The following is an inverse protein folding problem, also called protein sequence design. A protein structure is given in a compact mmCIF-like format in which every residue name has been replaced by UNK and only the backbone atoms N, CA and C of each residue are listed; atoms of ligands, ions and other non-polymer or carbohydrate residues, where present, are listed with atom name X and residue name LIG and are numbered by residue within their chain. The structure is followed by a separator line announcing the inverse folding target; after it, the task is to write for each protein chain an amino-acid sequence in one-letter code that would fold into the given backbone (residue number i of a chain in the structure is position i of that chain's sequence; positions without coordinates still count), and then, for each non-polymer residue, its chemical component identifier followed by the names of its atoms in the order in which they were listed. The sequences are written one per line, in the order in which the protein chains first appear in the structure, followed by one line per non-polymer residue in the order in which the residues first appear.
data_IF_405635435043
#
_entry.id   IF_405635435043
#
_cell.length_a   1.000
_cell.length_b   1.000
_cell.length_c   1.000
_cell.angle_alpha   90.00
_cell.angle_beta   90.00
_cell.angle_gamma   90.00
#
_symmetry.space_group_name_H-M   'P 1'
#
loop_
_entity.id
_entity.type
_entity.pdbx_description
1 polymer ?
#
# COMPACT_ATOMS: atom_id res chain seq x y z
N UNK A 1 17.04 3.65 -13.98
CA UNK A 1 16.48 3.60 -12.74
C UNK A 1 16.95 5.68 -12.62
N UNK A 2 15.50 6.27 -12.63
CA UNK A 2 15.80 7.63 -12.21
C UNK A 2 16.79 8.32 -11.38
N UNK A 3 17.85 9.14 -11.90
CA UNK A 3 18.70 9.71 -10.59
C UNK A 3 17.71 10.05 -8.87
N UNK A 4 17.00 10.77 -8.89
CA UNK A 4 15.97 10.67 -7.69
C UNK A 4 15.51 9.06 -7.08
N UNK A 5 14.82 7.94 -8.10
CA UNK A 5 14.53 6.82 -7.17
C UNK A 5 15.33 6.60 -6.37
N UNK A 6 16.83 6.57 -5.95
CA UNK A 6 17.51 6.15 -5.14
C UNK A 6 17.61 6.88 -4.11
N UNK A 7 16.92 7.96 -3.66
CA UNK A 7 16.61 8.71 -2.81
C UNK A 7 15.22 8.67 -1.89
N UNK A 8 14.34 8.03 -2.40
CA UNK A 8 13.23 7.55 -2.06
C UNK A 8 13.48 6.81 -0.82
N UNK A 9 12.66 7.18 0.44
CA UNK A 9 12.31 6.74 1.59
C UNK A 9 11.33 6.27 1.88
N UNK A 10 11.35 4.89 2.59
CA UNK A 10 10.66 3.54 2.89
C UNK A 10 9.38 4.45 3.49
N UNK A 11 8.37 3.82 3.59
CA UNK A 11 7.16 4.51 4.50
C UNK A 11 7.52 4.66 5.97
N UNK A 12 8.31 3.80 6.01
CA UNK A 12 8.41 3.03 7.97
C UNK A 12 9.31 4.04 8.06
N UNK A 13 10.36 4.79 7.20
CA UNK A 13 11.55 5.82 7.80
C UNK A 13 11.34 7.21 8.21
N UNK A 14 12.03 7.76 9.00
CA UNK A 14 11.19 9.37 9.31
C UNK A 14 12.79 9.83 9.51
N UNK A 15 12.97 11.19 8.42
CA UNK A 15 14.26 12.03 8.54
C UNK A 15 13.40 13.29 9.32
N UNK A 16 13.85 13.91 10.81
CA UNK A 16 13.70 14.82 11.38
C UNK A 16 14.69 15.85 11.66
N UNK A 17 14.33 17.14 11.26
CA UNK A 17 14.45 17.75 11.52
C UNK A 17 14.12 18.26 12.85
N UNK A 18 15.28 18.54 13.67
CA UNK A 18 14.86 18.28 15.48
C UNK A 18 14.86 19.83 15.70
N UNK A 19 13.88 20.02 16.31
CA UNK A 19 13.82 21.82 16.73
C UNK A 19 15.00 22.28 17.30
N UNK A 20 14.82 23.81 16.21
CA UNK A 20 15.86 24.62 16.78
C UNK A 20 15.11 25.84 17.12
N UNK A 21 15.18 26.07 18.08
CA UNK A 21 14.15 27.38 18.53
C UNK A 21 14.61 28.56 18.31
N UNK A 22 13.98 29.74 17.76
CA UNK A 22 14.51 30.71 17.51
C UNK A 22 14.25 31.67 17.99
N UNK A 23 13.81 31.44 19.55
CA UNK A 23 12.93 32.23 20.45
C UNK A 23 14.01 33.92 20.84
N UNK A 24 13.99 34.74 21.40
CA UNK A 24 14.70 35.98 22.00
C UNK A 24 15.52 35.09 23.23
N UNK A 25 15.46 34.23 23.21
CA UNK A 25 16.30 33.84 24.58
C UNK A 25 17.51 33.33 23.73
N UNK A 26 16.68 32.47 22.54
CA UNK A 26 18.81 31.97 21.82
C UNK A 26 19.02 33.05 20.71
N UNK A 27 18.38 34.20 20.36
CA UNK A 27 18.81 35.20 20.06
C UNK A 27 19.78 36.05 20.74
N UNK A 28 19.31 36.30 21.97
CA UNK A 28 20.39 37.03 22.98
C UNK A 28 21.28 35.84 23.67
N UNK A 29 21.63 34.88 23.27
CA UNK A 29 22.64 33.73 23.70
C UNK A 29 24.43 34.21 23.08
N UNK A 30 25.45 34.67 23.86
CA UNK A 30 26.40 35.10 23.70
C UNK A 30 27.19 34.73 22.57
N UNK A 31 26.83 32.92 22.25
CA UNK A 31 27.31 32.12 21.66
C UNK A 31 26.53 31.89 20.17
N UNK A 32 25.40 33.21 20.09
CA UNK A 32 24.71 33.22 18.67
C UNK A 32 25.47 34.31 17.92
N UNK A 33 26.09 33.88 16.89
CA UNK A 33 26.90 34.26 16.06
C UNK A 33 25.58 35.15 14.98
N UNK A 34 25.69 36.27 14.76
CA UNK A 34 25.14 36.92 13.22
C UNK A 34 26.38 36.91 12.69
N UNK A 35 26.07 36.08 11.04
CA UNK A 35 27.07 36.56 9.92
C UNK A 35 27.08 36.11 8.67
N UNK A 36 27.67 37.00 7.69
CA UNK A 36 26.96 36.94 6.27
C UNK A 36 28.01 36.37 5.78
N UNK A 37 27.02 35.08 5.41
CA UNK A 37 27.93 33.61 4.56
C UNK A 37 28.58 34.07 3.37
N UNK A 38 30.34 33.73 3.97
CA UNK A 38 31.00 33.65 2.35
C UNK A 38 30.64 32.51 1.77
N UNK A 39 30.35 31.05 2.03
CA UNK A 39 29.99 30.20 1.63
C UNK A 39 28.73 29.38 2.17
N UNK A 40 28.06 28.62 0.98
CA UNK A 40 27.11 27.78 1.20
C UNK A 40 27.25 27.22 2.81
N UNK A 41 25.81 27.19 3.15
CA UNK A 41 25.97 26.45 4.50
C UNK A 41 24.60 25.84 4.99
N UNK A 42 24.77 24.59 5.14
CA UNK A 42 23.29 23.84 5.53
C UNK A 42 22.02 24.61 6.59
N UNK A 43 21.21 25.01 6.42
CA UNK A 43 20.17 25.88 6.97
C UNK A 43 19.44 24.49 8.12
N UNK A 44 19.67 24.18 9.49
CA UNK A 44 19.00 23.45 10.22
C UNK A 44 18.01 23.13 10.48
N UNK A 45 17.03 24.06 10.14
CA UNK A 45 15.85 24.04 10.22
C UNK A 45 14.86 23.74 9.12
N UNK A 46 15.31 24.05 7.86
CA UNK A 46 14.69 24.05 6.74
C UNK A 46 14.85 22.74 5.76
N UNK A 47 16.43 22.16 6.27
CA UNK A 47 17.52 21.39 5.36
C UNK A 47 17.48 21.73 4.15
N UNK A 48 17.88 23.09 3.83
CA UNK A 48 17.59 23.45 2.21
C UNK A 48 19.44 24.47 2.49
N UNK A 49 19.98 24.42 1.59
CA UNK A 49 21.43 25.41 1.54
C UNK A 49 21.66 26.39 1.62
N UNK A 50 21.53 27.68 2.45
CA UNK A 50 21.59 28.71 2.57
C UNK A 50 22.57 29.57 1.51
N UNK A 51 22.25 30.21 1.13
CA UNK A 51 23.47 31.20 -0.55
C UNK A 51 24.10 31.85 0.48
N UNK A 52 25.33 32.23 -0.83
CA UNK A 52 26.45 33.19 -0.11
C UNK A 52 25.24 34.44 -0.41
N UNK A 53 26.34 35.23 0.64
CA UNK A 53 25.74 36.85 0.75
C UNK A 53 24.36 36.93 1.68
N UNK A 54 23.51 35.39 2.13
CA UNK A 54 22.34 35.64 2.95
C UNK A 54 23.22 36.05 4.23
N UNK A 55 22.24 36.42 5.28
CA UNK A 55 21.99 36.56 6.61
C UNK A 55 21.68 35.48 7.65
N UNK A 56 22.93 34.69 7.97
CA UNK A 56 22.09 33.47 8.95
C UNK A 56 22.72 33.94 10.46
N UNK A 57 21.92 32.81 11.37
CA UNK A 57 22.68 32.42 12.68
C UNK A 57 23.18 31.42 12.89
N UNK A 58 24.54 31.60 13.68
CA UNK A 58 25.17 30.22 13.62
C UNK A 58 25.37 30.26 15.70
N UNK A 59 24.84 29.20 15.55
CA UNK A 59 24.10 28.70 17.00
C UNK A 59 25.20 27.11 17.44
N UNK A 60 24.73 27.61 18.95
CA UNK A 60 25.14 26.12 19.40
C UNK A 60 24.47 24.96 19.97
N UNK A 61 24.22 24.30 19.42
CA UNK A 61 23.37 22.95 19.67
C UNK A 61 23.65 21.56 19.80
N UNK A 62 22.58 21.13 20.69
CA UNK A 62 22.72 19.66 21.15
C UNK A 62 21.72 18.87 20.86
N UNK A 63 21.88 18.12 19.98
CA UNK A 63 20.73 17.56 19.45
C UNK A 63 20.61 16.37 20.53
N UNK A 64 20.90 15.85 21.29
CA UNK A 64 20.86 14.53 22.54
C UNK A 64 19.27 14.96 22.85
N UNK A 65 18.34 13.70 23.09
CA UNK A 65 17.60 13.63 23.86
C UNK A 65 17.04 13.21 24.95
N UNK A 66 18.12 12.72 25.94
CA UNK A 66 18.46 12.45 27.10
C UNK A 66 19.99 12.37 26.95
N UNK A 67 20.13 11.50 28.73
CA UNK A 67 21.65 11.88 29.17
C UNK A 67 21.94 10.90 28.32
N UNK A 68 23.99 11.19 27.86
CA UNK A 68 24.69 9.99 27.00
C UNK A 68 25.58 10.82 27.46
N UNK A 69 27.46 10.10 27.42
CA UNK A 69 28.54 10.56 27.31
C UNK A 69 28.72 11.09 26.04
N UNK A 70 27.70 10.47 25.05
CA UNK A 70 28.03 11.05 23.87
C UNK A 70 27.85 12.07 23.29
N UNK A 71 26.82 12.83 24.19
CA UNK A 71 26.22 14.41 24.12
C UNK A 71 27.57 15.59 23.88
N UNK A 72 27.19 16.29 23.07
CA UNK A 72 28.20 17.15 22.05
C UNK A 72 27.20 18.55 21.57
N UNK A 73 27.47 19.48 22.05
CA UNK A 73 27.23 20.67 21.13
C UNK A 73 28.14 21.30 20.33
N UNK A 74 27.09 21.24 19.28
CA UNK A 74 28.37 21.39 17.88
C UNK A 74 27.41 22.82 17.21
N UNK A 75 28.17 23.46 16.12
CA UNK A 75 27.67 24.63 15.65
C UNK A 75 26.71 23.90 14.66
N UNK A 76 25.40 25.42 14.55
CA UNK A 76 24.71 25.08 13.02
C UNK A 76 24.14 26.21 12.93
N UNK A 77 24.17 26.54 11.48
CA UNK A 77 23.61 27.39 10.92
C UNK A 77 21.87 27.54 10.55
N UNK A 78 21.61 28.66 10.68
CA UNK A 78 19.99 28.63 10.34
C UNK A 78 19.87 29.81 9.97
N UNK A 79 18.77 30.20 9.05
CA UNK A 79 18.21 31.33 8.11
C UNK A 79 17.97 32.32 9.18
N UNK A 80 18.57 33.83 9.50
CA UNK A 80 18.14 35.12 10.05
C UNK A 80 16.74 34.81 9.43
N UNK A 81 15.95 35.13 8.91
CA UNK A 81 14.69 35.62 8.50
C UNK A 81 13.56 34.03 8.58
N UNK A 82 12.63 33.79 8.87
CA UNK A 82 12.17 32.61 8.96
C UNK A 82 12.13 31.76 7.74
N UNK A 83 12.12 30.50 8.25
CA UNK A 83 12.26 29.60 7.12
C UNK A 83 11.35 28.30 7.41
N UNK A 84 10.32 28.12 6.58
CA UNK A 84 9.36 26.58 7.15
C UNK A 84 10.12 25.48 6.94
N UNK A 85 9.98 24.81 8.98
CA UNK A 85 10.74 23.85 9.28
C UNK A 85 10.37 22.62 8.34
N UNK A 86 11.39 22.13 8.30
CA UNK A 86 11.10 20.21 7.47
C UNK A 86 10.01 19.52 7.97
N UNK A 87 9.32 19.08 6.77
CA UNK A 87 8.13 18.46 7.81
C UNK A 87 8.12 17.18 6.86
N UNK A 88 8.52 16.15 7.09
CA UNK A 88 9.14 14.99 5.89
C UNK A 88 7.19 14.45 5.47
N UNK A 89 5.74 15.01 6.22
CA UNK A 89 4.79 14.38 5.84
C UNK A 89 4.05 15.20 5.29
N UNK A 90 4.18 16.63 4.90
CA UNK A 90 4.18 17.39 4.27
C UNK A 90 4.64 17.32 2.33
N UNK A 91 5.56 16.61 2.58
CA UNK A 91 6.02 16.52 1.02
C UNK A 91 5.54 15.22 -0.24
N UNK A 92 5.06 15.63 -1.13
CA UNK A 92 4.31 14.81 -1.99
C UNK A 92 5.18 13.36 -2.50
N UNK A 93 7.06 13.66 -2.16
CA UNK A 93 7.95 12.65 -3.05
C UNK A 93 8.76 12.50 -1.36
N UNK A 94 8.47 12.31 -0.69
CA UNK A 94 9.60 11.89 0.74
C UNK A 94 11.12 11.04 0.13
N UNK A 95 11.95 11.82 0.06
CA UNK A 95 13.26 11.72 -0.13
C UNK A 95 14.18 12.29 0.96
N UNK A 96 15.64 11.56 0.71
CA UNK A 96 16.64 11.96 1.54
C UNK A 96 16.89 13.26 0.89
N UNK A 97 16.88 14.78 2.16
CA UNK A 97 16.63 16.08 2.06
C UNK A 97 18.44 16.31 0.86
N UNK A 98 17.95 17.39 0.14
CA UNK A 98 19.33 17.44 -1.00
C UNK A 98 20.44 17.41 -0.05
N UNK A 99 20.20 18.33 0.48
CA UNK A 99 21.31 19.26 1.34
C UNK A 99 22.73 17.89 2.42
N UNK A 100 22.00 16.65 2.42
CA UNK A 100 22.56 15.43 3.03
C UNK A 100 22.97 14.39 1.68
N UNK A 101 22.49 14.75 0.61
CA UNK A 101 23.00 13.88 -0.91
C UNK A 101 24.29 14.00 -1.22
N UNK A 102 24.81 15.61 -1.01
CA UNK A 102 25.57 16.18 -1.54
C UNK A 102 27.25 16.04 -0.75
N UNK A 103 27.01 15.53 0.35
CA UNK A 103 27.64 15.41 1.46
C UNK A 103 28.47 14.40 1.68
N UNK A 104 29.50 14.16 2.22
CA UNK A 104 29.74 13.31 3.35
C UNK A 104 29.52 13.28 4.62
N UNK A 105 29.01 12.20 5.69
CA UNK A 105 27.97 12.04 6.59
C UNK A 105 28.73 10.99 7.57
N UNK A 106 28.94 10.98 8.54
CA UNK A 106 28.86 10.23 9.53
C UNK A 106 27.28 9.93 10.12
N UNK A 107 27.12 8.61 10.01
CA UNK A 107 26.00 7.87 9.99
C UNK A 107 26.46 7.24 11.62
N UNK A 108 25.74 7.81 12.38
CA UNK A 108 25.87 7.10 14.07
C UNK A 108 24.76 5.90 15.01
N UNK A 109 24.63 5.19 14.67
CA UNK A 109 23.46 4.93 15.26
C UNK A 109 23.59 4.81 17.00
N UNK A 110 22.40 5.02 17.40
CA UNK A 110 22.04 4.60 19.18
C UNK A 110 21.61 3.80 19.36
N UNK A 111 21.48 3.47 20.38
CA UNK A 111 20.35 2.33 21.10
C UNK A 111 19.75 2.88 21.83
N UNK A 112 18.41 2.39 22.92
CA UNK A 112 17.36 3.23 23.77
C UNK A 112 17.93 3.83 24.61
N UNK A 113 19.20 3.23 25.61
CA UNK A 113 19.99 3.73 26.45
C UNK A 113 20.95 5.39 25.66
N UNK A 114 20.73 5.50 24.50
CA UNK A 114 21.30 6.82 23.96
C UNK A 114 23.14 6.41 24.03
N UNK A 115 23.59 4.87 23.83
CA UNK A 115 24.88 5.12 23.82
C UNK A 115 25.03 4.43 22.02
N UNK A 116 26.26 5.10 21.34
CA UNK A 116 26.78 4.82 20.60
C UNK A 116 27.05 3.49 20.09
N UNK A 117 26.37 2.68 19.26
CA UNK A 117 26.67 1.21 19.08
C UNK A 117 27.14 0.87 17.51
N UNK A 118 26.64 1.95 16.70
CA UNK A 118 27.06 1.86 15.30
C UNK A 118 27.73 3.04 14.89
N UNK A 119 28.58 3.46 13.72
CA UNK A 119 29.22 4.44 13.58
C UNK A 119 29.90 4.07 11.95
N UNK A 120 29.60 4.55 10.88
CA UNK A 120 30.58 4.38 9.58
C UNK A 120 30.31 5.78 8.98
N UNK A 121 30.74 5.97 8.03
CA UNK A 121 30.93 6.94 6.93
C UNK A 121 30.27 7.00 5.63
N UNK A 122 29.17 7.61 5.03
CA UNK A 122 28.78 7.31 4.04
C UNK A 122 28.53 9.10 3.20
N UNK A 123 28.20 8.51 2.05
CA UNK A 123 27.68 9.71 0.86
C UNK A 123 26.96 9.03 0.02
N UNK A 124 26.06 10.38 -0.43
CA UNK A 124 24.98 9.87 -1.64
C UNK A 124 24.04 8.91 -1.20
N UNK A 125 23.68 8.03 -2.40
CA UNK A 125 22.58 7.24 -1.74
C UNK A 125 23.06 5.78 -0.73
N UNK A 126 24.32 5.57 -0.69
CA UNK A 126 25.03 4.62 0.32
C UNK A 126 24.27 4.81 2.22
N UNK A 127 24.79 6.14 2.21
CA UNK A 127 23.88 6.86 3.51
C UNK A 127 22.99 6.43 3.68
N UNK A 128 21.39 7.00 2.90
CA UNK A 128 20.04 6.05 3.07
C UNK A 128 20.53 4.57 3.07
N UNK A 129 20.91 3.66 2.50
CA UNK A 129 20.92 2.77 2.37
C UNK A 129 21.48 1.61 3.98
N UNK A 130 22.77 2.92 4.46
CA UNK A 130 23.20 2.52 5.54
C UNK A 130 22.73 2.93 7.02
N UNK A 131 21.53 3.56 6.35
CA UNK A 131 20.36 3.98 7.59
C UNK A 131 19.18 3.12 7.28
N UNK A 132 18.89 2.31 6.10
CA UNK A 132 18.01 1.55 6.59
C UNK A 132 18.43 0.31 6.88
N UNK A 133 19.91 -0.21 6.52
CA UNK A 133 20.18 -1.32 6.96
C UNK A 133 20.87 -0.99 9.01
N UNK A 134 21.12 -0.31 9.43
CA UNK A 134 21.22 0.31 10.60
C UNK A 134 19.67 -0.50 11.63
N UNK A 135 18.79 0.21 10.69
CA UNK A 135 17.28 0.13 11.71
C UNK A 135 16.71 -0.74 11.47
N UNK A 136 17.07 -1.74 10.26
CA UNK A 136 16.16 -3.05 9.76
C UNK A 136 16.63 -4.31 11.18
N UNK A 137 18.20 -4.01 10.88
CA UNK A 137 18.40 -5.24 11.66
C UNK A 137 17.94 -5.14 13.26
N UNK A 138 17.81 -6.09 13.60
CA UNK A 138 17.05 -6.47 14.93
C UNK A 138 18.10 -5.89 15.90
N UNK A 139 17.10 -4.79 16.81
CA UNK A 139 16.84 -4.48 18.23
C UNK A 139 17.64 -3.53 18.41
N UNK A 140 18.82 -3.52 17.97
CA UNK A 140 20.28 -2.48 18.85
C UNK A 140 20.22 -0.82 18.29
N UNK A 141 19.93 -0.73 17.53
CA UNK A 141 19.52 0.51 16.68
C UNK A 141 18.21 1.62 17.02
N UNK A 142 17.62 2.13 17.62
CA UNK A 142 16.77 2.80 18.49
C UNK A 142 16.63 4.15 17.36
N UNK A 143 17.77 4.94 17.01
CA UNK A 143 17.82 5.78 15.93
C UNK A 143 19.38 6.11 15.66
N UNK A 144 19.10 6.80 14.82
CA UNK A 144 20.61 7.26 14.35
C UNK A 144 20.83 8.92 13.95
N UNK A 145 21.67 9.56 14.42
CA UNK A 145 21.81 10.61 13.96
C UNK A 145 23.33 11.19 13.03
N UNK A 146 22.98 11.96 11.68
CA UNK A 146 23.71 12.23 10.59
C UNK A 146 24.32 13.16 10.89
N UNK A 147 25.71 13.40 10.74
CA UNK A 147 26.64 14.58 11.16
C UNK A 147 27.32 14.49 10.04
N UNK A 148 27.75 15.90 9.53
CA UNK A 148 28.45 16.16 8.34
C UNK A 148 30.04 16.10 9.07
N UNK A 149 30.44 15.01 8.29
CA UNK A 149 31.75 14.50 8.47
C UNK A 149 32.94 15.22 8.58
N UNK A 150 32.67 16.49 7.69
CA UNK A 150 33.96 17.20 7.55
C UNK A 150 34.28 18.09 8.39
N UNK A 151 32.68 18.73 9.22
CA UNK A 151 32.50 20.05 10.30
C UNK A 151 32.20 19.29 11.39
N UNK A 152 31.56 17.91 11.79
CA UNK A 152 31.59 17.51 12.65
C UNK A 152 30.05 18.06 13.36
N UNK A 153 29.43 18.93 12.77
CA UNK A 153 27.80 19.67 12.99
C UNK A 153 26.77 18.37 12.54
N UNK A 154 26.06 18.35 13.73
CA UNK A 154 24.66 17.49 13.47
C UNK A 154 23.86 18.23 12.51
N UNK A 155 23.80 16.94 11.37
CA UNK A 155 22.73 17.50 10.07
C UNK A 155 21.17 16.99 10.60
N UNK A 156 20.84 15.55 10.83
CA UNK A 156 19.48 15.37 10.98
C UNK A 156 19.19 13.86 11.90
N UNK A 157 18.21 13.63 12.40
CA UNK A 157 17.49 12.46 13.33
C UNK A 157 17.25 11.84 11.59
N UNK A 158 17.47 10.45 12.27
CA UNK A 158 16.74 9.20 11.38
C UNK A 158 16.27 8.82 12.36
N UNK A 159 14.76 7.79 12.00
CA UNK A 159 14.48 7.16 12.82
C UNK A 159 13.35 6.09 12.25
N UNK A 160 12.46 5.33 13.10
CA UNK A 160 11.58 4.67 12.38
C UNK A 160 9.72 5.67 12.63
N UNK A 161 9.31 5.41 12.19
CA UNK A 161 8.05 5.95 12.36
C UNK A 161 7.63 5.20 13.36
N UNK A 162 6.93 6.12 14.16
CA UNK A 162 6.09 5.25 15.24
C UNK A 162 4.30 5.25 14.62
N UNK A 163 3.48 4.93 14.81
CA UNK A 163 2.41 5.15 14.97
C UNK A 163 1.84 6.11 15.74
N UNK A 164 1.38 6.83 14.87
CA UNK A 164 0.51 8.11 15.08
C UNK A 164 -0.93 7.75 15.81
N UNK A 165 -1.86 8.80 16.63
CA UNK A 165 -2.81 8.65 16.94
C UNK A 165 -3.84 7.41 16.69
N UNK A 166 -4.86 6.68 17.12
CA UNK A 166 -5.07 5.56 16.95
C UNK A 166 -6.75 5.81 16.37
N UNK A 167 -6.91 5.31 15.53
CA UNK A 167 -7.88 5.52 14.01
C UNK A 167 -8.84 4.25 14.30
N UNK A 168 -10.03 4.69 13.57
CA UNK A 168 -11.61 3.30 13.68
C UNK A 168 -12.01 3.90 12.37
N UNK A 169 -10.88 3.16 11.14
CA UNK A 169 -11.74 3.40 9.83
C UNK A 169 -12.94 2.33 9.49
N UNK A 170 -14.17 3.01 8.56
CA UNK A 170 -15.11 3.21 8.82
C UNK A 170 -14.99 1.48 7.38
N UNK A 171 -14.06 1.59 6.61
CA UNK A 171 -13.83 0.37 5.59
C UNK A 171 -12.02 0.14 5.56
N UNK A 172 -12.03 -1.21 5.86
CA UNK A 172 -10.77 -1.89 6.08
C UNK A 172 -10.28 -2.87 4.51
N UNK A 173 -10.29 -2.04 3.13
CA UNK A 173 -10.03 -2.46 1.94
C UNK A 173 -8.43 -2.14 2.12
N UNK A 174 -7.95 -3.03 2.55
CA UNK A 174 -6.02 -2.66 2.64
C UNK A 174 -5.63 -3.33 1.03
N UNK A 175 -6.22 -2.89 0.20
CA UNK A 175 -5.90 -4.09 -1.14
C UNK A 175 -6.56 -5.02 -1.75
N UNK A 176 -7.90 -5.41 -2.17
CA UNK A 176 -8.01 -6.67 -2.66
C UNK A 176 -8.60 -6.34 -3.84
N UNK A 177 -7.97 -8.39 -4.99
CA UNK A 177 -8.62 -7.74 -6.30
C UNK A 177 -10.15 -8.08 -6.18
N UNK A 178 -10.42 -6.80 -7.32
CA UNK A 178 -11.84 -6.99 -7.91
C UNK A 178 -12.51 -8.19 -8.76
N UNK A 179 -13.49 -8.89 -8.49
CA UNK A 179 -13.95 -10.08 -9.19
C UNK A 179 -15.41 -9.45 -9.50
N UNK A 180 -15.72 -10.01 -11.18
CA UNK A 180 -17.23 -10.01 -11.61
C UNK A 180 -17.70 -11.91 -11.22
N UNK A 181 -18.29 -11.53 -10.46
CA UNK A 181 -19.03 -12.95 -10.09
C UNK A 181 -20.31 -12.60 -11.11
N UNK A 182 -20.50 -13.85 -12.08
CA UNK A 182 -21.70 -14.35 -12.71
C UNK A 182 -22.45 -15.29 -12.31
N UNK A 183 -23.29 -15.21 -12.44
CA UNK A 183 -24.16 -15.85 -11.66
C UNK A 183 -26.20 -16.00 -12.30
N UNK A 184 -26.67 -17.21 -12.51
CA UNK A 184 -28.05 -17.27 -13.47
C UNK A 184 -29.21 -16.86 -12.57
N UNK A 185 -30.27 -16.22 -13.26
CA UNK A 185 -31.73 -15.87 -12.85
C UNK A 185 -32.59 -16.71 -12.76
N UNK A 186 -33.73 -16.56 -12.14
CA UNK A 186 -35.00 -17.48 -12.22
C UNK A 186 -35.30 -17.48 -13.26
N UNK A 187 -34.84 -16.94 -14.17
CA UNK A 187 -35.28 -16.66 -16.31
C UNK A 187 -34.47 -16.85 -16.96
N UNK A 188 -33.37 -17.81 -16.55
CA UNK A 188 -32.35 -17.88 -17.21
C UNK A 188 -31.57 -16.63 -18.11
N UNK A 189 -31.18 -15.91 -17.52
CA UNK A 189 -31.09 -14.58 -17.59
C UNK A 189 -29.49 -14.47 -16.68
N UNK A 190 -28.16 -13.96 -16.99
CA UNK A 190 -27.26 -13.98 -16.86
C UNK A 190 -27.47 -12.52 -15.49
N UNK A 191 -26.84 -12.78 -13.95
CA UNK A 191 -26.47 -11.54 -13.66
C UNK A 191 -24.93 -11.28 -13.33
N UNK A 192 -24.44 -9.98 -12.97
CA UNK A 192 -23.01 -9.37 -12.55
C UNK A 192 -23.13 -9.19 -11.31
N UNK A 193 -22.26 -9.23 -10.54
CA UNK A 193 -21.71 -8.83 -8.96
C UNK A 193 -20.75 -8.74 -9.05
N UNK A 194 -20.46 -7.36 -8.74
CA UNK A 194 -18.90 -6.56 -8.58
C UNK A 194 -18.97 -7.22 -6.95
N UNK A 195 -17.60 -7.24 -7.18
CA UNK A 195 -16.88 -7.55 -5.39
C UNK A 195 -15.88 -7.31 -5.10
N UNK A 196 -15.51 -7.06 -3.98
CA UNK A 196 -13.98 -6.90 -3.67
C UNK A 196 -13.45 -7.27 -2.58
N UNK A 197 -14.05 -8.78 -2.11
CA UNK A 197 -14.02 -9.60 -0.82
C UNK A 197 -13.67 -10.59 -1.45
N UNK A 198 -13.07 -11.16 -1.95
CA UNK A 198 -12.57 -12.91 -2.32
C UNK A 198 -10.76 -12.43 -2.06
N UNK A 199 -10.54 -14.14 -1.63
CA UNK A 199 -9.09 -15.02 -1.77
C UNK A 199 -9.33 -15.78 -1.88
N UNK A 200 -8.13 -16.63 -1.70
CA UNK A 200 -8.02 -18.60 -2.42
C UNK A 200 -6.98 -18.97 -1.68
N UNK A 201 -7.52 -20.59 -1.08
CA UNK A 201 -6.74 -21.39 -0.74
C UNK A 201 -6.93 -22.12 -1.57
N UNK A 202 -5.52 -22.94 -2.18
CA UNK A 202 -5.87 -23.82 -3.24
C UNK A 202 -6.34 -23.72 -4.24
N UNK A 203 -7.44 -24.91 -5.18
CA UNK A 203 -8.46 -24.27 -5.69
C UNK A 203 -9.48 -23.88 -5.23
N UNK A 204 -10.17 -23.62 -4.40
CA UNK A 204 -11.00 -22.44 -3.47
C UNK A 204 -11.43 -21.15 -3.05
N UNK A 205 -12.26 -20.52 -3.72
CA UNK A 205 -12.52 -19.13 -3.44
C UNK A 205 -13.11 -19.05 -2.48
N UNK A 206 -12.51 -18.21 -1.34
CA UNK A 206 -14.02 -17.54 -0.11
C UNK A 206 -14.74 -16.08 -1.06
N UNK A 207 -15.64 -16.02 -1.21
CA UNK A 207 -16.62 -15.01 -1.42
C UNK A 207 -17.45 -14.49 0.03
N UNK A 208 -16.93 -12.93 0.35
CA UNK A 208 -17.75 -12.20 1.03
C UNK A 208 -18.88 -11.39 0.58
N UNK A 209 -20.34 -11.88 0.80
CA UNK A 209 -21.34 -11.73 -0.37
C UNK A 209 -22.64 -11.01 1.01
N UNK A 210 -23.31 -10.18 0.39
CA UNK A 210 -24.36 -9.34 0.95
C UNK A 210 -25.34 -10.04 0.98
N UNK A 211 -26.30 -10.79 1.80
CA UNK A 211 -27.04 -11.97 2.07
C UNK A 211 -28.31 -11.93 1.37
N UNK A 212 -28.45 -10.92 0.56
CA UNK A 212 -29.96 -10.27 -0.02
C UNK A 212 -29.33 -9.64 -1.66
N UNK A 213 -28.21 -10.14 -1.70
CA UNK A 213 -27.55 -9.38 -3.01
C UNK A 213 -28.02 -10.67 -4.47
N UNK A 214 -28.75 -10.03 -5.52
CA UNK A 214 -29.29 -10.88 -6.28
C UNK A 214 -28.12 -12.34 -6.62
N UNK A 215 -26.79 -11.67 -6.68
CA UNK A 215 -25.49 -12.85 -6.35
C UNK A 215 -25.94 -13.91 -5.90
N UNK A 216 -25.75 -13.71 -4.10
CA UNK A 216 -26.05 -14.65 -3.57
C UNK A 216 -27.20 -15.63 -3.67
N UNK A 217 -28.48 -14.70 -3.84
CA UNK A 217 -29.58 -15.50 -4.08
C UNK A 217 -29.92 -16.53 -5.16
N UNK A 218 -29.06 -16.01 -6.00
CA UNK A 218 -28.77 -16.92 -7.58
C UNK A 218 -28.10 -18.05 -7.00
N UNK A 219 -26.84 -17.61 -6.29
CA UNK A 219 -25.58 -18.96 -6.34
C UNK A 219 -26.14 -20.22 -4.82
N UNK A 220 -27.29 -19.61 -3.67
CA UNK A 220 -27.51 -20.26 -3.28
C UNK A 220 -28.61 -21.27 -3.71
N UNK A 221 -29.36 -20.67 -4.80
CA UNK A 221 -30.33 -21.59 -5.74
C UNK A 221 -29.46 -22.64 -6.14
N UNK A 222 -29.00 -21.99 -7.67
CA UNK A 222 -28.00 -22.88 -8.52
C UNK A 222 -26.69 -23.70 -8.19
N UNK A 223 -25.68 -22.97 -7.05
CA UNK A 223 -24.72 -23.88 -6.44
C UNK A 223 -23.45 -23.52 -7.91
N UNK A 224 -23.63 -22.41 -8.57
CA UNK A 224 -22.85 -22.44 -9.88
C UNK A 224 -22.70 -20.64 -9.84
N UNK A 225 -21.25 -20.38 -10.07
CA UNK A 225 -20.94 -19.09 -10.17
C UNK A 225 -20.01 -19.02 -11.53
N UNK A 226 -19.45 -17.70 -12.38
CA UNK A 226 -17.96 -17.70 -12.39
C UNK A 226 -17.23 -16.49 -11.88
N UNK A 227 -15.83 -16.46 -11.80
CA UNK A 227 -15.47 -15.69 -11.16
C UNK A 227 -14.64 -15.21 -12.49
N UNK A 228 -14.92 -14.04 -12.54
CA UNK A 228 -14.05 -13.48 -13.85
C UNK A 228 -13.07 -11.96 -13.17
N UNK A 229 -11.94 -12.40 -13.59
CA UNK A 229 -11.43 -11.14 -13.23
C UNK A 229 -10.91 -9.67 -14.03
N UNK A 230 -11.30 -8.78 -13.57
CA UNK A 230 -11.02 -7.46 -14.86
C UNK A 230 -9.60 -7.48 -14.64
N UNK A 231 -8.56 -6.80 -15.55
CA UNK A 231 -7.40 -6.29 -15.43
C UNK A 231 -7.77 -4.65 -14.75
N UNK A 232 -6.64 -4.13 -14.89
CA UNK A 232 -6.45 -2.69 -14.17
C UNK A 232 -7.22 -1.98 -15.37
N UNK A 233 -7.54 -1.66 -16.70
CA UNK A 233 -7.91 -1.16 -17.27
C UNK A 233 -9.44 -1.05 -17.42
N UNK A 234 -9.95 -2.22 -17.15
CA UNK A 234 -11.70 -2.10 -17.09
C UNK A 234 -12.31 -1.58 -16.19
N UNK A 235 -11.96 -0.42 -15.76
CA UNK A 235 -12.25 0.76 -15.09
C UNK A 235 -13.62 0.91 -15.52
N UNK A 236 -14.06 1.36 -16.64
CA UNK A 236 -15.34 1.52 -17.34
C UNK A 236 -16.45 0.53 -17.02
N UNK A 237 -16.25 -0.47 -17.07
CA UNK A 237 -17.10 -1.41 -16.89
C UNK A 237 -17.62 -1.76 -15.52
N UNK A 238 -16.66 -1.88 -14.60
CA UNK A 238 -16.50 -1.75 -13.23
C UNK A 238 -17.42 -1.16 -12.65
N UNK A 239 -17.18 0.24 -12.98
CA UNK A 239 -17.68 1.40 -12.53
C UNK A 239 -18.72 1.81 -12.78
N UNK A 240 -19.52 0.76 -14.29
CA UNK A 240 -21.12 1.05 -14.54
C UNK A 240 -21.88 0.56 -14.20
N UNK A 241 -21.50 -0.90 -13.58
CA UNK A 241 -21.79 -1.91 -12.77
C UNK A 241 -21.78 -1.57 -11.13
N UNK A 242 -21.43 -0.09 -10.74
CA UNK A 242 -21.36 0.28 -9.34
C UNK A 242 -22.86 0.86 -9.41
N UNK A 243 -23.29 0.33 -7.86
CA UNK A 243 -24.56 1.27 -7.53
C UNK A 243 -25.88 0.63 -8.35
N UNK A 244 -25.45 -0.83 -8.89
CA UNK A 244 -26.57 -1.41 -9.54
C UNK A 244 -26.78 -2.49 -8.86
N UNK A 245 -28.51 -3.01 -8.26
CA UNK A 245 -28.75 -4.55 -8.03
C UNK A 245 -29.89 -4.70 -9.43
N UNK A 246 -29.47 -6.80 -9.52
CA UNK A 246 -30.46 -7.25 -9.73
C UNK A 246 -31.66 -7.62 -9.49
N UNK A 247 -31.74 -6.80 -8.10
CA UNK A 247 -32.97 -7.50 -7.17
C UNK A 247 -34.50 -6.52 -8.00
N UNK A 248 -35.56 -6.95 -7.86
CA UNK A 248 -36.65 -6.38 -8.36
C UNK A 248 -37.00 -5.04 -7.44
N UNK A 249 -36.66 -5.16 -5.72
CA UNK A 249 -37.17 -4.42 -4.98
C UNK A 249 -35.72 -4.00 -4.91
N UNK A 250 -35.44 -2.26 -4.47
CA UNK A 250 -34.38 -1.76 -4.47
C UNK A 250 -35.00 -1.39 -2.49
N UNK A 251 -34.15 -1.75 -1.70
CA UNK A 251 -34.60 -1.07 -0.20
C UNK A 251 -34.07 0.83 -0.35
N UNK A 252 -34.89 1.47 0.10
CA UNK A 252 -34.89 2.88 0.16
C UNK A 252 -33.59 3.28 0.68
N UNK A 253 -32.83 2.75 1.69
CA UNK A 253 -31.45 2.92 1.59
C UNK A 253 -30.47 2.98 0.58
N UNK A 254 -30.90 1.95 0.01
CA UNK A 254 -30.08 1.87 -1.44
C UNK A 254 -30.24 2.54 -2.10
N UNK A 255 -31.70 3.29 -2.77
CA UNK A 255 -32.19 4.56 -3.24
C UNK A 255 -31.44 5.78 -3.12
N UNK A 256 -31.20 5.82 -1.71
CA UNK A 256 -30.97 7.09 -1.13
C UNK A 256 -29.00 7.43 -1.59
N UNK A 257 -28.82 6.44 -1.36
CA UNK A 257 -27.15 5.93 -1.51
C UNK A 257 -26.81 6.03 -3.40
N UNK A 258 -28.31 6.15 -4.34
CA UNK A 258 -27.97 6.27 -5.60
C UNK A 258 -28.09 4.47 -6.25
N UNK A 259 -28.26 3.47 -5.64
CA UNK A 259 -28.33 2.18 -5.83
C UNK A 259 -30.04 2.49 -6.90
N UNK A 260 -29.86 2.01 -8.17
CA UNK A 260 -31.18 1.33 -9.27
C UNK A 260 -31.21 0.00 -9.19
N UNK A 261 -31.96 -0.89 -9.58
CA UNK A 261 -32.20 -1.36 -10.35
C UNK A 261 -31.77 -1.95 -11.70
N UNK A 262 -30.97 -2.79 -12.30
CA UNK A 262 -30.59 -2.82 -13.54
C UNK A 262 -30.62 -4.77 -13.91
N UNK A 263 -31.78 -4.78 -15.02
CA UNK A 263 -32.07 -6.58 -15.24
C UNK A 263 -30.61 -6.91 -16.51
N UNK A 264 -30.29 -6.05 -17.03
CA UNK A 264 -29.56 -6.84 -17.67
C UNK A 264 -28.19 -6.09 -17.92
N UNK A 265 -27.19 -6.36 -16.83
CA UNK A 265 -25.83 -5.82 -16.10
C UNK A 265 -25.08 -5.86 -17.24
N UNK A 266 -25.31 -6.68 -18.37
CA UNK A 266 -24.11 -7.10 -19.25
C UNK A 266 -24.22 -5.73 -20.06
N UNK A 267 -24.91 -5.54 -20.92
CA UNK A 267 -25.51 -4.15 -21.31
C UNK A 267 -25.11 -2.54 -20.91
N UNK A 268 -25.45 -2.50 -19.65
CA UNK A 268 -25.11 -1.64 -18.88
C UNK A 268 -23.70 -1.57 -18.94
N UNK A 269 -22.64 -2.64 -18.54
CA UNK A 269 -21.11 -2.50 -18.48
C UNK A 269 -20.89 -2.38 -19.50
N UNK A 270 -21.43 -2.86 -20.48
CA UNK A 270 -20.68 -2.69 -22.14
C UNK A 270 -20.14 -4.41 -22.19
N UNK A 271 -20.30 -5.08 -21.49
CA UNK A 271 -19.45 -6.72 -21.33
C UNK A 271 -20.52 -7.63 -22.28
N UNK A 272 -19.26 -8.48 -22.74
CA UNK A 272 -20.01 -9.38 -23.84
C UNK A 272 -20.14 -11.26 -23.04
N UNK A 273 -21.21 -11.66 -23.10
CA UNK A 273 -21.50 -12.79 -22.36
C UNK A 273 -20.63 -14.05 -22.95
N UNK A 274 -19.81 -14.93 -22.60
CA UNK A 274 -19.04 -16.09 -23.32
C UNK A 274 -19.70 -17.54 -22.46
N UNK A 275 -19.87 -18.47 -23.16
CA UNK A 275 -20.00 -19.88 -22.47
C UNK A 275 -19.41 -19.97 -22.00
N UNK A 276 -19.62 -21.02 -20.87
CA UNK A 276 -19.02 -21.44 -19.84
C UNK A 276 -19.00 -23.28 -20.39
N UNK A 277 -18.02 -23.96 -20.03
CA UNK A 277 -18.09 -25.11 -20.24
C UNK A 277 -18.53 -26.20 -19.23
N UNK A 278 -18.53 -25.50 -17.70
CA UNK A 278 -19.32 -26.92 -16.78
C UNK A 278 -20.34 -26.55 -15.81
N UNK A 279 -20.36 -25.07 -16.10
CA UNK A 279 -21.36 -24.27 -15.43
C UNK A 279 -22.22 -23.65 -16.19
N UNK A 280 -23.52 -23.21 -15.82
CA UNK A 280 -24.97 -22.59 -16.40
C UNK A 280 -24.35 -21.07 -16.52
N UNK A 281 -23.85 -20.15 -15.08
CA UNK A 281 -23.53 -18.78 -15.83
C UNK A 281 -22.47 -18.57 -16.77
N UNK A 282 -22.49 -17.29 -17.54
CA UNK A 282 -21.80 -17.12 -18.62
C UNK A 282 -20.31 -16.51 -18.06
N UNK A 283 -19.50 -16.70 -18.71
CA UNK A 283 -17.99 -16.27 -18.50
C UNK A 283 -17.89 -14.93 -19.45
N UNK A 284 -17.32 -13.88 -19.37
CA UNK A 284 -16.66 -12.21 -19.57
C UNK A 284 -15.47 -12.80 -20.74
N UNK A 285 -16.17 -12.07 -21.38
CA UNK A 285 -15.27 -12.31 -22.73
C UNK A 285 -13.98 -11.20 -22.53
N UNK A 286 -14.36 -10.10 -22.02
CA UNK A 286 -13.36 -9.22 -21.83
C UNK A 286 -12.37 -9.53 -21.10
N UNK A 287 -12.76 -10.59 -19.96
CA UNK A 287 -11.93 -10.30 -18.53
C UNK A 287 -11.14 -11.68 -19.10
N UNK A 288 -9.10 -11.37 -18.48
CA UNK A 288 -8.35 -12.48 -19.39
C UNK A 288 -7.58 -13.61 -18.37
N UNK A 289 -8.63 -13.57 -17.31
CA UNK A 289 -8.65 -15.08 -15.84
C UNK A 289 -10.29 -15.16 -15.71
N UNK A 290 -10.36 -16.31 -15.39
CA UNK A 290 -12.13 -16.61 -15.54
C UNK A 290 -11.79 -18.12 -14.53
N UNK A 291 -12.88 -18.40 -14.20
CA UNK A 291 -12.90 -19.18 -13.28
C UNK A 291 -14.38 -19.83 -13.22
N UNK A 292 -14.70 -21.13 -13.62
CA UNK A 292 -16.03 -21.79 -13.59
C UNK A 292 -15.92 -22.65 -12.18
N UNK A 293 -16.68 -22.32 -10.94
CA UNK A 293 -16.49 -23.06 -10.26
C UNK A 293 -18.13 -23.49 -9.59
N UNK A 294 -17.96 -23.94 -8.53
CA UNK A 294 -19.43 -24.50 -7.76
C UNK A 294 -19.28 -23.92 -5.92
N UNK A 295 -20.62 -24.11 -5.61
CA UNK A 295 -20.55 -23.88 -4.07
C UNK A 295 -20.44 -24.86 -3.61
N UNK A 296 -19.39 -24.85 -2.45
CA UNK A 296 -18.78 -25.67 -1.82
C UNK A 296 -19.30 -25.59 -0.33
N UNK A 297 -19.60 -24.39 0.21
CA UNK A 297 -20.05 -23.98 1.76
C UNK A 297 -20.61 -22.87 1.81
N UNK A 298 -21.12 -22.72 3.01
CA UNK A 298 -21.92 -21.17 3.15
C UNK A 298 -22.05 -20.92 4.66
N UNK A 299 -21.26 -19.50 5.22
CA UNK A 299 -20.83 -19.37 6.51
C UNK A 299 -21.18 -18.47 6.89
N UNK A 300 -22.33 -18.47 7.96
CA UNK A 300 -22.75 -16.63 8.40
C UNK A 300 -21.95 -16.04 8.97
N UNK A 301 -21.63 -14.49 8.39
CA UNK A 301 -21.09 -13.64 9.56
C UNK A 301 -21.90 -12.76 10.13
N UNK A 302 -20.90 -12.09 10.97
CA UNK A 302 -21.49 -11.33 12.12
C UNK A 302 -22.44 -11.39 12.82
N UNK A 303 -22.61 -12.73 13.49
CA UNK A 303 -23.42 -13.50 14.17
C UNK A 303 -23.41 -12.69 15.81
N UNK A 304 -22.65 -12.29 15.90
CA UNK A 304 -22.24 -11.42 17.39
C UNK A 304 -23.32 -10.01 17.00
N UNK A 305 -23.65 -9.41 16.06
CA UNK A 305 -24.58 -7.91 15.93
C UNK A 305 -25.56 -8.36 15.93
N UNK A 306 -26.78 -7.06 16.40
CA UNK A 306 -28.15 -7.29 16.44
C UNK A 306 -28.58 -6.71 15.54
N UNK A 307 -29.72 -6.97 15.48
CA UNK A 307 -30.92 -7.08 14.74
C UNK A 307 -30.55 -7.29 12.93
N UNK A 308 -31.15 -6.70 12.11
CA UNK A 308 -31.15 -6.54 10.56
C UNK A 308 -29.16 -6.98 10.22
N UNK A 309 -27.97 -6.41 11.28
CA UNK A 309 -26.61 -6.90 10.54
C UNK A 309 -26.14 -7.95 11.65
N UNK A 310 -27.21 -8.66 11.67
CA UNK A 310 -26.70 -10.41 12.35
C UNK A 310 -26.68 -10.84 11.07
N UNK A 311 -25.84 -11.65 10.33
CA UNK A 311 -25.89 -12.80 9.25
C UNK A 311 -26.10 -11.78 8.10
N UNK A 312 -25.94 -10.48 7.49
CA UNK A 312 -25.81 -9.35 6.95
C UNK A 312 -25.07 -9.58 5.69
N UNK A 313 -24.18 -10.71 5.78
CA UNK A 313 -22.69 -11.07 5.10
C UNK A 313 -22.75 -12.66 5.23
N UNK A 314 -22.40 -13.06 3.82
CA UNK A 314 -22.29 -14.41 4.04
C UNK A 314 -20.77 -15.21 3.64
N UNK A 315 -20.17 -15.74 3.99
CA UNK A 315 -18.92 -16.40 3.44
C UNK A 315 -19.21 -17.52 3.18
N UNK A 316 -18.87 -17.16 1.69
CA UNK A 316 -19.29 -18.04 0.44
C UNK A 316 -18.22 -18.89 -0.16
N UNK A 317 -17.93 -20.32 0.35
CA UNK A 317 -16.62 -21.01 -0.23
C UNK A 317 -17.54 -21.40 -1.67
N UNK A 318 -16.25 -21.10 -2.71
CA UNK A 318 -16.95 -21.98 -3.77
C UNK A 318 -15.00 -22.39 -4.53
N UNK A 319 -15.63 -23.72 -4.67
CA UNK A 319 -14.72 -24.82 -6.01
C UNK A 319 -14.69 -24.40 -7.44
N UNK A 320 -13.26 -24.19 -7.82
CA UNK A 320 -13.11 -24.02 -9.17
C UNK A 320 -12.80 -25.13 -9.62
N UNK A 321 -13.45 -25.18 -10.58
CA UNK A 321 -13.89 -26.71 -11.99
C UNK A 321 -12.99 -26.15 -12.92
N UNK A 322 -12.68 -25.02 -13.42
CA UNK A 322 -11.94 -25.13 -14.44
C UNK A 322 -11.69 -23.91 -14.30
N UNK A 323 -9.98 -23.43 -15.19
CA UNK A 323 -9.78 -22.35 -15.36
C UNK A 323 -9.57 -21.73 -16.72
N UNK A 324 -9.71 -20.70 -16.96
CA UNK A 324 -9.35 -19.71 -18.67
C UNK A 324 -8.78 -18.42 -18.23
N UNK A 325 -7.48 -18.64 -18.97
CA UNK A 325 -6.66 -17.37 -19.41
C UNK A 325 -5.96 -17.24 -20.24
N UNK A 326 -6.15 -15.77 -20.84
CA UNK A 326 -5.46 -15.68 -22.04
C UNK A 326 -4.21 -15.63 -22.41
N UNK A 327 -3.66 -16.51 -23.38
CA UNK A 327 -2.42 -16.98 -23.49
C UNK A 327 -1.33 -16.14 -23.37
N UNK A 328 -1.59 -14.63 -23.45
CA UNK A 328 -0.65 -13.63 -22.49
C UNK A 328 -0.52 -13.53 -21.45
N UNK A 329 -1.26 -14.33 -20.50
CA UNK A 329 -1.13 -14.38 -19.53
C UNK A 329 -0.26 -15.66 -19.10
N UNK A 330 0.31 -16.46 -19.82
CA UNK A 330 0.77 -17.62 -19.25
C UNK A 330 2.20 -17.48 -19.25
N UNK A 331 3.07 -18.09 -18.31
CA UNK A 331 4.54 -18.00 -18.46
C UNK A 331 4.95 -19.09 -19.28
N UNK A 332 5.95 -18.46 -20.05
CA UNK A 332 6.35 -19.30 -21.30
C UNK A 332 7.05 -20.59 -20.99
N UNK A 333 7.14 -21.79 -21.74
CA UNK A 333 7.33 -22.95 -21.53
C UNK A 333 7.05 -23.85 -20.26
N UNK A 334 5.99 -23.26 -19.34
CA UNK A 334 4.92 -23.57 -18.70
C UNK A 334 3.23 -23.56 -18.77
N UNK A 335 2.75 -24.84 -19.25
CA UNK A 335 1.61 -25.31 -18.84
C UNK A 335 0.33 -23.95 -18.28
N UNK A 336 0.90 -24.19 -16.78
CA UNK A 336 -0.05 -24.08 -15.77
C UNK A 336 0.16 -22.99 -14.78
N UNK A 337 1.17 -22.14 -15.32
CA UNK A 337 1.79 -21.05 -14.75
C UNK A 337 1.04 -19.45 -15.28
N UNK A 338 1.05 -18.20 -14.40
CA UNK A 338 0.78 -17.51 -14.99
C UNK A 338 2.15 -16.66 -14.67
N UNK A 339 2.35 -15.77 -15.56
CA UNK A 339 3.06 -14.70 -15.53
C UNK A 339 2.79 -13.25 -14.78
N UNK A 340 3.66 -12.88 -14.00
CA UNK A 340 3.03 -12.33 -12.62
C UNK A 340 3.42 -10.82 -13.47
N UNK A 341 4.57 -10.64 -13.86
CA UNK A 341 4.27 -9.71 -14.81
C UNK A 341 3.49 -8.86 -15.93
N UNK A 342 2.72 -10.26 -16.47
CA UNK A 342 2.04 -10.30 -17.71
C UNK A 342 0.76 -9.99 -16.96
N UNK A 343 0.50 -10.52 -15.53
CA UNK A 343 -1.07 -9.92 -14.96
C UNK A 343 -1.14 -8.50 -14.32
N UNK A 344 -2.45 -8.14 -14.70
CA UNK A 344 -2.74 -6.68 -13.94
C UNK A 344 -4.07 -6.97 -13.60
N UNK A 345 -3.83 -7.11 -12.70
CA UNK A 345 -5.49 -7.36 -11.59
C UNK A 345 -5.87 -5.70 -11.36
N UNK A 346 -6.96 -5.38 -11.28
CA UNK A 346 -7.79 -4.41 -11.52
C UNK A 346 -7.60 -4.68 -8.78
N UNK A 347 -7.27 -3.86 -8.07
CA UNK A 347 -7.45 -3.98 -6.70
C UNK A 347 -8.35 -2.28 -6.39
N UNK A 348 -9.29 -3.06 -5.65
CA UNK A 348 -9.72 -1.68 -4.47
C UNK A 348 -9.64 -1.51 -3.44
N UNK A 349 -8.99 -0.29 -2.99
CA UNK A 349 -8.12 0.20 -2.14
C UNK A 349 -8.43 1.27 -1.26
N UNK A 350 -9.54 1.51 -0.09
CA UNK A 350 -10.55 1.96 0.57
C UNK A 350 -11.29 3.05 -0.66
N UNK A 351 -12.40 2.11 -1.42
CA UNK A 351 -13.35 3.05 -2.78
C UNK A 351 -12.40 3.02 -4.09
N UNK A 352 -11.42 3.13 -3.95
CA UNK A 352 -10.52 3.49 -4.99
C UNK A 352 -10.10 2.60 -5.97
N UNK A 353 -10.26 2.36 -7.30
CA UNK A 353 -9.53 1.17 -7.72
C UNK A 353 -7.65 2.05 -8.54
N UNK A 354 -7.11 0.79 -8.64
CA UNK A 354 -5.59 0.74 -8.40
C UNK A 354 -4.98 -0.10 -9.36
N UNK A 355 -3.98 -0.41 -10.15
CA UNK A 355 -3.47 -1.23 -11.03
C UNK A 355 -2.08 -1.54 -9.66
N UNK A 356 -1.30 -2.57 -10.46
CA UNK A 356 0.02 -3.05 -9.82
C UNK A 356 0.78 -1.56 -11.07
N UNK A 357 2.00 -1.83 -10.25
CA UNK A 357 3.04 -0.93 -10.92
C UNK A 357 4.08 -1.94 -11.86
N UNK A 358 4.39 -1.31 -13.38
CA UNK A 358 5.63 -2.22 -14.00
C UNK A 358 6.57 -3.07 -12.88
N UNK A 359 6.96 -4.10 -13.10
CA UNK A 359 8.17 -4.83 -12.78
C UNK A 359 7.94 -5.73 -11.38
N UNK A 360 8.88 -6.50 -10.89
CA UNK A 360 9.32 -6.84 -9.46
C UNK A 360 10.05 -6.06 -8.64
N UNK A 361 9.47 -5.50 -7.26
CA UNK A 361 10.40 -4.83 -6.96
C UNK A 361 11.18 -5.44 -6.27
N UNK A 362 11.61 -6.71 -6.23
CA UNK A 362 12.68 -7.81 -5.64
C UNK A 362 11.95 -9.31 -6.00
N UNK A 363 12.68 -10.13 -5.89
CA UNK A 363 12.43 -11.34 -6.13
C UNK A 363 12.11 -12.17 -4.99
N UNK A 364 11.13 -12.96 -4.52
CA UNK A 364 10.41 -13.18 -3.30
C UNK A 364 11.50 -14.88 -3.43
N UNK A 365 11.49 -14.83 -2.24
CA UNK A 365 12.12 -16.62 -1.60
C UNK A 365 11.01 -17.37 -1.95
N UNK A 366 9.73 -17.65 -1.81
CA UNK A 366 8.91 -18.26 -2.28
C UNK A 366 9.24 -18.54 -4.15
N UNK A 367 9.47 -17.79 -4.83
CA UNK A 367 9.23 -18.00 -6.06
C UNK A 367 10.56 -19.10 -6.27
N UNK A 368 10.88 -19.52 -5.43
CA UNK A 368 12.42 -20.39 -5.52
C UNK A 368 11.71 -22.02 -5.42
N UNK A 369 10.32 -22.27 -4.97
CA UNK A 369 9.42 -23.14 -4.88
C UNK A 369 8.38 -23.93 -5.83
N UNK A 370 8.92 -24.83 -6.43
CA UNK A 370 8.66 -25.25 -7.40
C UNK A 370 6.63 -25.44 -7.63
N UNK A 371 6.22 -24.25 -8.72
CA UNK A 371 4.76 -24.21 -8.23
C UNK A 371 3.69 -25.06 -8.09
N UNK A 372 3.90 -26.02 -9.20
CA UNK A 372 2.79 -27.53 -8.63
C UNK A 372 3.16 -28.05 -7.81
N UNK A 373 3.67 -28.14 -7.33
CA UNK A 373 4.05 -28.63 -5.56
C UNK A 373 2.68 -28.12 -4.76
N UNK A 374 2.40 -26.97 -5.13
CA UNK A 374 1.24 -26.03 -4.58
C UNK A 374 -0.41 -26.82 -4.95
N UNK A 375 -0.35 -27.85 -5.67
CA UNK A 375 -1.38 -28.20 -6.58
C UNK A 375 -2.17 -29.34 -5.43
N UNK A 376 -3.84 -28.79 -5.69
CA UNK A 376 -4.17 -29.95 -4.33
C UNK A 376 -4.34 -31.17 -4.68
N UNK A 377 -4.63 -32.23 -4.26
CA UNK A 377 -5.25 -34.07 -4.73
C UNK A 377 -6.28 -33.34 -5.58
N UNK A 378 -6.30 -33.97 -6.34
CA UNK A 378 -7.87 -34.06 -7.33
C UNK A 378 -9.09 -34.77 -5.82
N UNK A 379 -10.23 -34.05 -5.95
CA UNK A 379 -10.81 -34.93 -5.08
C UNK A 379 -11.82 -36.07 -5.42
N UNK A 380 -12.20 -37.24 -5.03
CA UNK A 380 -12.81 -38.30 -5.20
C UNK A 380 -14.43 -37.89 -5.74
N UNK A 381 -14.60 -38.30 -6.99
CA UNK A 381 -16.29 -37.90 -7.60
C UNK A 381 -16.92 -38.26 -6.63
N UNK A 382 -17.53 -37.67 -5.54
CA UNK A 382 -18.67 -38.41 -4.95
C UNK A 382 -19.08 -38.31 -2.88
N UNK A 383 -18.44 -36.90 -2.39
CA UNK A 383 -18.38 -36.41 -1.10
C UNK A 383 -19.79 -34.88 -1.40
#
# INVERSE_FOLDING_TARGET
MDAEDQYVLPSWMLWQALPVPLNEDVMSNPMAKRAILTQEAPCRRCLHDITVGDEVILLAYNPFLGSSPYTQTSPVFVHRQECVQYDQDKLDKPGMPQQQRGRLLSVRGFNKEHFMIKAELAEGPRALDLCKEMLMERGDVEYIHLHYARYGCFAVKVGRRTHSDVVNPAIYYWGTPVVLVTTTNEDNTPNIGPISSAFWLGNRCMLGLENNSQTTINLLRTKQCVLNLPSDDMVAPVNALARTTGTNVVPDIKISLGYRHEKDKFAVAGLTPQKSELVAPPRIQECPAQMEAEMAGVYEMMSSLPGEAKGFTLAVEVRVLRTHVVDALRMHGHDNRIDPDAWRPMIMNFQHLYGLKPGKPEISALAAIEEELYRLPAEEPGH
#
